data_IF_608362218902
#
_entry.id   IF_608362218902
#
_cell.length_a   1.000
_cell.length_b   1.000
_cell.length_c   1.000
_cell.angle_alpha   90.00
_cell.angle_beta   90.00
_cell.angle_gamma   90.00
#
_symmetry.space_group_name_H-M   'P 1'
#
loop_
_entity.id
_entity.type
_entity.pdbx_description
1 polymer ?
#
# COMPACT_ATOMS: atom_id res chain seq x y z
N UNK A 1 25.83 -11.08 -0.76
CA UNK A 1 23.97 -11.28 -1.58
C UNK A 1 24.11 -9.68 -0.47
N UNK A 2 24.01 -8.51 -1.69
CA UNK A 2 23.64 -7.13 -0.97
C UNK A 2 21.97 -7.55 -0.66
N UNK A 3 22.00 -6.96 0.75
CA UNK A 3 20.44 -7.34 1.09
C UNK A 3 19.60 -6.35 0.38
N UNK A 4 18.69 -7.02 -0.01
CA UNK A 4 17.01 -6.32 -1.03
C UNK A 4 16.30 -5.63 0.03
N UNK A 5 16.60 -4.59 -1.05
CA UNK A 5 15.78 -3.30 -0.08
C UNK A 5 14.37 -3.35 -0.40
N UNK A 6 13.24 -2.46 0.65
CA UNK A 6 12.01 -2.53 0.43
C UNK A 6 11.82 -0.85 0.51
N UNK A 7 10.94 -0.72 -0.50
CA UNK A 7 10.27 0.42 -0.59
C UNK A 7 8.68 0.19 -0.26
N UNK A 8 8.20 0.79 1.26
CA UNK A 8 7.16 1.61 1.28
C UNK A 8 6.46 2.54 0.69
N UNK A 9 5.25 2.40 0.29
CA UNK A 9 4.34 3.39 -0.11
C UNK A 9 3.21 4.00 0.45
N UNK A 10 3.21 4.80 1.01
CA UNK A 10 1.98 5.41 2.00
C UNK A 10 1.39 6.70 1.62
N UNK A 11 0.06 6.95 1.40
CA UNK A 11 -0.34 7.67 1.05
C UNK A 11 -1.45 8.26 2.25
N UNK A 12 -0.62 9.96 2.76
CA UNK A 12 -1.72 10.16 4.39
C UNK A 12 -2.63 11.61 3.49
N UNK A 13 -3.84 11.70 4.87
CA UNK A 13 -4.35 12.68 4.43
C UNK A 13 -4.85 13.34 5.96
N UNK A 14 -4.98 14.24 6.57
CA UNK A 14 -5.66 14.86 7.42
C UNK A 14 -6.17 16.27 7.57
N UNK A 15 -7.88 15.88 8.11
CA UNK A 15 -8.29 17.28 7.69
C UNK A 15 -9.46 17.48 9.08
N UNK A 16 -9.69 18.44 9.28
CA UNK A 16 -10.50 18.53 11.22
C UNK A 16 -12.10 18.26 10.23
N UNK A 17 -12.70 17.96 9.05
CA UNK A 17 -14.14 18.21 8.55
C UNK A 17 -14.34 16.85 8.76
N UNK A 18 -12.93 15.87 8.39
CA UNK A 18 -13.33 14.17 7.82
C UNK A 18 -12.21 13.31 8.13
N UNK A 19 -11.35 13.63 8.78
CA UNK A 19 -10.15 12.87 9.24
C UNK A 19 -9.06 13.57 10.42
N UNK A 20 -9.84 14.24 11.75
CA UNK A 20 -8.93 14.89 12.28
C UNK A 20 -7.86 14.23 13.06
N UNK A 21 -8.03 12.86 13.06
CA UNK A 21 -6.96 12.21 13.43
C UNK A 21 -6.00 10.94 12.84
N UNK A 22 -5.98 11.93 11.74
CA UNK A 22 -5.30 11.12 10.53
C UNK A 22 -3.30 11.11 10.89
N UNK A 23 -3.24 12.36 11.43
CA UNK A 23 -1.67 11.93 12.14
C UNK A 23 -1.47 11.36 13.13
N UNK A 24 -2.46 11.14 13.64
CA UNK A 24 -2.48 9.99 15.00
C UNK A 24 -2.09 8.27 14.44
N UNK A 25 -3.19 8.23 14.04
CA UNK A 25 -3.46 6.93 13.03
C UNK A 25 -2.11 6.84 12.15
N UNK A 26 -1.32 7.74 11.37
CA UNK A 26 -0.15 7.62 10.49
C UNK A 26 1.03 7.34 12.03
N UNK A 27 1.15 7.94 12.54
CA UNK A 27 2.24 7.87 13.83
C UNK A 27 2.05 6.43 14.40
N UNK A 28 1.10 6.03 14.59
CA UNK A 28 1.06 4.36 15.24
C UNK A 28 1.25 3.25 13.97
N UNK A 29 1.10 3.71 12.61
CA UNK A 29 1.43 3.11 11.58
C UNK A 29 2.78 3.28 11.41
N UNK A 30 3.77 4.16 11.19
CA UNK A 30 5.05 4.40 11.60
C UNK A 30 5.73 3.32 12.42
N UNK A 31 4.71 3.74 13.41
CA UNK A 31 5.44 3.32 14.97
C UNK A 31 5.54 1.54 14.55
N UNK A 32 4.58 1.16 14.28
CA UNK A 32 4.42 -0.60 14.08
C UNK A 32 5.30 -0.71 13.14
N UNK A 33 5.18 -0.32 11.87
CA UNK A 33 6.31 -0.58 10.95
C UNK A 33 7.62 -0.78 11.42
N UNK A 34 8.50 0.27 11.75
CA UNK A 34 9.61 0.12 12.36
C UNK A 34 10.05 -0.57 13.78
N UNK A 35 8.85 -0.39 14.31
CA UNK A 35 9.59 -1.86 15.71
C UNK A 35 9.63 -3.32 14.70
N UNK A 36 8.45 -3.78 13.74
CA UNK A 36 8.14 -4.64 13.40
C UNK A 36 9.27 -5.00 12.34
N UNK A 37 9.41 -4.54 11.05
CA UNK A 37 10.27 -4.86 9.67
C UNK A 37 11.92 -4.84 9.93
N UNK A 38 11.96 -6.24 9.78
CA UNK A 38 13.69 -6.47 10.14
C UNK A 38 14.36 -6.05 8.88
N UNK A 39 13.38 -5.78 7.42
CA UNK A 39 14.55 -5.84 6.12
C UNK A 39 15.10 -4.43 6.31
N UNK A 40 16.14 -3.99 5.58
CA UNK A 40 16.55 -2.64 4.99
C UNK A 40 14.94 -2.11 3.89
N UNK A 41 14.20 -0.92 4.76
CA UNK A 41 13.83 -0.63 4.05
C UNK A 41 13.63 1.11 3.62
N UNK A 42 12.75 1.83 3.00
CA UNK A 42 12.60 2.79 3.10
C UNK A 42 10.66 3.43 2.75
N UNK A 43 10.60 4.10 3.51
CA UNK A 43 8.85 4.84 3.68
C UNK A 43 8.93 6.03 3.61
N UNK A 44 7.86 6.09 1.84
CA UNK A 44 8.05 7.28 1.17
C UNK A 44 6.41 7.32 1.57
N UNK A 45 6.03 8.79 2.05
CA UNK A 45 4.45 9.26 2.58
C UNK A 45 4.39 10.38 1.91
N UNK A 46 3.65 10.10 1.07
CA UNK A 46 2.83 11.09 0.65
C UNK A 46 1.37 11.95 1.42
N UNK A 47 2.06 13.00 1.51
CA UNK A 47 0.92 14.46 2.54
C UNK A 47 0.24 14.68 1.56
N UNK A 48 -0.86 14.04 1.03
CA UNK A 48 -1.99 14.36 -0.25
C UNK A 48 -2.98 15.81 0.55
N UNK A 49 -2.51 16.66 0.82
CA UNK A 49 -3.85 17.85 1.04
C UNK A 49 -4.34 17.75 2.24
N UNK A 50 -3.10 17.66 3.12
CA UNK A 50 -3.60 17.62 4.83
C UNK A 50 -3.62 19.14 5.16
N UNK A 51 -4.77 19.43 6.19
CA UNK A 51 -4.86 20.99 6.65
C UNK A 51 -3.86 21.22 7.17
N UNK A 52 -3.11 20.82 7.73
CA UNK A 52 -1.65 20.87 8.49
C UNK A 52 -0.80 20.25 8.10
N UNK A 53 0.28 20.72 7.94
CA UNK A 53 1.32 20.23 7.24
C UNK A 53 1.95 19.43 7.99
N UNK A 54 2.24 17.90 7.57
CA UNK A 54 2.84 16.92 8.77
C UNK A 54 4.30 16.85 8.65
N UNK A 55 4.92 17.56 9.67
CA UNK A 55 6.27 18.04 10.00
C UNK A 55 7.04 16.42 10.94
N UNK A 56 7.97 15.88 10.29
CA UNK A 56 8.47 14.89 11.35
C UNK A 56 10.00 15.34 11.43
N UNK A 57 10.20 15.62 12.84
CA UNK A 57 11.57 15.63 13.55
C UNK A 57 12.38 15.21 12.54
N UNK A 58 13.50 15.78 12.28
CA UNK A 58 14.89 15.48 11.50
C UNK A 58 15.58 14.18 11.92
N UNK A 59 15.90 13.20 11.58
CA UNK A 59 16.70 12.43 11.36
C UNK A 59 16.32 10.87 11.56
N UNK A 60 15.43 10.75 10.53
CA UNK A 60 14.95 9.23 10.10
C UNK A 60 15.59 8.62 8.76
N UNK A 61 16.91 8.48 8.69
CA UNK A 61 16.92 8.31 7.25
C UNK A 61 16.56 7.50 5.95
N UNK A 62 15.50 7.06 6.87
CA UNK A 62 14.84 5.94 5.37
C UNK A 62 13.23 6.37 5.83
N UNK A 63 13.37 7.52 6.11
CA UNK A 63 11.72 8.57 6.10
C UNK A 63 11.62 9.29 4.88
N UNK A 64 10.73 9.69 3.96
CA UNK A 64 10.82 10.17 3.19
C UNK A 64 9.60 11.15 3.16
N UNK A 65 8.83 12.33 3.41
CA UNK A 65 7.75 12.93 3.36
C UNK A 65 7.75 14.06 2.20
N UNK A 66 6.37 14.05 1.49
CA UNK A 66 6.87 14.26 0.26
C UNK A 66 5.32 15.21 0.16
N UNK A 67 4.90 16.79 0.06
CA UNK A 67 4.23 17.20 0.63
C UNK A 67 3.44 17.21 -1.31
N UNK A 68 1.85 16.77 -1.36
CA UNK A 68 1.24 16.98 -2.59
C UNK A 68 -0.07 18.29 -2.12
N UNK A 69 0.43 18.94 -3.06
CA UNK A 69 -0.58 20.45 -2.88
C UNK A 69 -1.88 19.97 -4.15
N UNK A 70 -1.56 19.31 -4.85
CA UNK A 70 -2.91 18.89 -5.92
C UNK A 70 -3.53 17.65 -5.69
N UNK A 71 -3.86 17.11 -4.72
CA UNK A 71 -4.14 16.34 -4.21
C UNK A 71 -5.49 15.58 -5.44
N UNK A 72 -6.82 16.35 -6.00
CA UNK A 72 -7.16 16.58 -6.64
C UNK A 72 -7.53 15.94 -8.60
N UNK A 73 -6.10 16.25 -8.49
CA UNK A 73 -5.50 15.52 -9.71
C UNK A 73 -5.15 14.94 -9.88
N UNK A 74 -4.69 14.51 -8.68
CA UNK A 74 -3.60 13.08 -8.42
C UNK A 74 -4.36 12.23 -7.93
N UNK A 75 -4.86 12.22 -6.64
CA UNK A 75 -5.69 11.06 -5.84
C UNK A 75 -4.70 10.21 -5.32
N UNK A 76 -5.16 9.37 -4.67
CA UNK A 76 -4.73 8.35 -4.51
C UNK A 76 -3.60 7.37 -5.37
N UNK A 77 -4.14 7.18 -6.30
CA UNK A 77 -3.57 6.25 -7.77
C UNK A 77 -1.93 7.41 -7.79
N UNK A 78 -2.43 8.65 -7.80
CA UNK A 78 -1.20 9.76 -8.27
C UNK A 78 0.03 9.05 -7.68
N UNK A 79 0.01 9.38 -5.78
CA UNK A 79 0.85 9.01 -5.29
C UNK A 79 1.37 7.98 -5.34
N UNK A 80 0.51 6.67 -5.19
CA UNK A 80 1.24 5.53 -5.15
C UNK A 80 2.16 5.25 -6.55
N UNK A 81 2.11 6.03 -7.70
CA UNK A 81 2.57 6.19 -9.31
C UNK A 81 4.00 6.89 -8.74
N UNK A 82 4.31 7.62 -7.91
CA UNK A 82 4.96 8.66 -7.34
C UNK A 82 5.89 7.55 -6.68
N UNK A 83 6.05 7.34 -5.58
CA UNK A 83 6.01 6.40 -4.79
C UNK A 83 7.19 5.20 -5.13
N UNK A 84 6.46 4.60 -6.43
CA UNK A 84 6.81 3.48 -6.96
C UNK A 84 7.96 4.11 -7.54
N UNK A 85 8.07 4.95 -8.27
CA UNK A 85 9.39 6.04 -9.37
C UNK A 85 10.59 5.80 -8.55
N UNK A 86 10.00 6.48 -7.46
CA UNK A 86 11.34 7.07 -6.16
C UNK A 86 11.59 5.32 -5.47
N UNK A 87 10.65 4.65 -5.33
CA UNK A 87 11.79 3.24 -5.02
C UNK A 87 12.35 2.29 -5.67
N UNK A 88 11.81 2.47 -7.21
CA UNK A 88 12.74 2.09 -8.11
C UNK A 88 13.47 2.72 -8.39
N UNK A 89 13.98 4.27 -8.30
CA UNK A 89 15.12 4.88 -8.72
C UNK A 89 15.51 4.76 -7.14
N UNK A 90 15.52 4.33 -6.07
CA UNK A 90 16.58 4.19 -5.05
C UNK A 90 16.98 2.88 -4.66
N UNK A 91 16.65 1.75 -5.87
CA UNK A 91 16.98 0.57 -6.22
C UNK A 91 16.53 -0.61 -5.18
N UNK A 92 15.19 0.02 -4.52
CA UNK A 92 14.88 -1.38 -4.06
C UNK A 92 14.37 -2.27 -4.61
N UNK A 93 14.12 -3.45 -4.44
CA UNK A 93 13.55 -4.81 -5.00
C UNK A 93 12.28 -5.23 -4.91
N UNK A 94 11.86 -4.68 -3.87
CA UNK A 94 10.14 -4.87 -3.92
C UNK A 94 9.57 -3.53 -2.69
N UNK A 95 8.24 -3.13 -4.07
CA UNK A 95 7.29 -2.20 -3.07
C UNK A 95 6.26 -2.59 -2.63
N UNK A 96 5.90 -2.17 -1.69
CA UNK A 96 4.68 -2.17 -0.89
C UNK A 96 4.16 -1.14 -0.66
N UNK A 97 2.74 -1.04 -1.36
CA UNK A 97 2.09 -0.09 -0.98
C UNK A 97 1.34 0.34 0.20
N UNK A 98 0.94 0.39 1.36
CA UNK A 98 0.08 0.97 2.52
C UNK A 98 -0.82 2.01 2.32
N UNK A 99 -2.07 1.95 3.44
CA UNK A 99 -2.65 2.79 3.75
C UNK A 99 -2.00 2.93 5.22
N UNK A 100 -2.29 4.64 5.50
CA UNK A 100 -2.06 5.05 6.91
C UNK A 100 -2.61 4.62 7.92
N UNK A 101 -3.66 4.23 8.04
CA UNK A 101 -4.57 3.44 9.42
C UNK A 101 -4.23 1.63 9.66
N UNK A 102 -3.45 1.23 9.29
CA UNK A 102 -2.68 0.17 9.71
C UNK A 102 -2.14 -0.19 10.68
N UNK A 103 -1.60 -1.41 11.45
CA UNK A 103 -0.78 -1.59 12.13
C UNK A 103 -0.40 -2.77 11.94
N UNK A 104 1.37 -2.75 11.74
CA UNK A 104 2.01 -3.61 11.07
C UNK A 104 2.75 -4.36 12.07
N UNK A 105 2.58 -6.01 12.06
CA UNK A 105 3.25 -6.65 13.04
C UNK A 105 4.88 -7.43 12.43
N UNK A 106 5.75 -8.13 13.16
CA UNK A 106 6.51 -8.98 12.78
C UNK A 106 6.04 -10.02 11.60
N UNK A 107 5.27 -10.15 11.83
CA UNK A 107 4.05 -11.12 10.17
C UNK A 107 4.87 -10.47 8.75
N UNK A 108 5.04 -9.06 8.69
CA UNK A 108 5.71 -8.26 7.48
C UNK A 108 6.80 -8.42 6.66
N UNK A 109 7.55 -9.34 8.18
CA UNK A 109 9.31 -10.14 7.65
C UNK A 109 8.29 -11.09 6.74
N UNK A 110 7.52 -12.27 7.04
CA UNK A 110 6.53 -13.56 6.37
C UNK A 110 6.87 -12.83 4.98
N UNK A 111 5.85 -11.71 5.13
CA UNK A 111 5.12 -11.51 3.96
C UNK A 111 6.55 -10.29 2.98
N UNK A 112 7.12 -10.02 3.40
CA UNK A 112 8.12 -9.59 2.20
C UNK A 112 9.34 -11.13 2.05
N UNK A 113 9.42 -12.03 2.77
CA UNK A 113 10.20 -13.42 2.49
C UNK A 113 9.38 -14.67 1.20
N UNK A 114 8.19 -14.12 1.35
CA UNK A 114 6.85 -14.67 0.45
C UNK A 114 7.05 -14.14 -0.78
N UNK A 115 6.90 -12.24 -0.81
CA UNK A 115 7.28 -11.89 -1.71
C UNK A 115 8.45 -12.79 -3.01
N UNK A 116 9.54 -12.69 -2.56
CA UNK A 116 11.19 -12.96 -2.32
C UNK A 116 10.96 -14.40 -2.85
N UNK A 117 10.26 -15.39 -2.71
CA UNK A 117 10.66 -16.35 -2.76
C UNK A 117 9.60 -17.53 -3.24
N UNK A 118 8.23 -16.77 -3.92
CA UNK A 118 7.09 -17.34 -4.33
C UNK A 118 7.62 -18.04 -5.93
N UNK A 119 6.86 -18.97 -6.66
CA UNK A 119 7.26 -19.36 -7.85
C UNK A 119 7.04 -18.21 -8.72
N UNK A 120 6.14 -17.62 -8.40
CA UNK A 120 5.48 -16.13 -9.40
C UNK A 120 5.78 -15.13 -8.93
N UNK A 121 7.00 -14.78 -8.38
CA UNK A 121 7.69 -13.35 -7.98
C UNK A 121 7.49 -12.75 -8.98
N UNK A 122 8.05 -12.67 -10.10
CA UNK A 122 8.02 -11.63 -10.79
C UNK A 122 7.16 -11.39 -11.73
N UNK A 123 5.59 -11.80 -11.63
CA UNK A 123 4.43 -11.48 -12.00
C UNK A 123 3.11 -11.58 -11.43
N UNK A 124 3.24 -11.46 -10.47
CA UNK A 124 2.55 -11.58 -9.12
C UNK A 124 2.32 -10.17 -8.03
N UNK A 125 1.04 -10.01 -8.12
CA UNK A 125 1.11 -8.77 -6.83
C UNK A 125 0.56 -9.54 -5.53
N UNK A 126 1.02 -9.60 -4.29
CA UNK A 126 0.53 -10.22 -3.09
C UNK A 126 0.04 -9.42 -2.37
N UNK A 127 -0.98 -9.91 -0.98
CA UNK A 127 -2.15 -9.11 -0.34
C UNK A 127 -1.77 -10.01 0.82
N UNK A 128 -1.95 -9.49 2.23
CA UNK A 128 -2.04 -10.11 3.63
C UNK A 128 -3.55 -10.21 3.69
N UNK A 129 -3.12 -11.23 5.24
CA UNK A 129 -4.67 -11.15 5.32
C UNK A 129 -5.04 -9.45 6.35
N UNK A 130 -6.19 -9.38 6.95
CA UNK A 130 -6.86 -8.68 7.42
C UNK A 130 -7.88 -8.77 8.23
N UNK A 131 -8.65 -8.07 9.39
CA UNK A 131 -9.69 -8.18 10.16
C UNK A 131 -10.81 -7.12 9.18
N UNK A 132 -10.74 -6.49 8.09
CA UNK A 132 -11.54 -5.37 7.45
C UNK A 132 -11.50 -4.95 6.41
N UNK A 133 -10.97 -6.32 5.58
CA UNK A 133 -10.70 -6.12 4.06
C UNK A 133 -12.10 -5.85 3.28
N UNK A 134 -12.43 -5.78 2.25
CA UNK A 134 -13.94 -5.71 1.23
C UNK A 134 -13.69 -6.85 0.47
N UNK A 135 -13.12 -8.01 0.77
CA UNK A 135 -13.49 -9.30 -0.12
C UNK A 135 -13.24 -9.77 1.33
N UNK A 136 -13.62 -11.63 0.85
CA UNK A 136 -13.49 -12.63 1.91
C UNK A 136 -12.28 -13.30 1.69
N UNK A 137 -11.71 -13.38 0.62
CA UNK A 137 -10.17 -14.05 0.59
C UNK A 137 -8.96 -13.67 1.67
N UNK A 138 -9.16 -12.54 2.08
CA UNK A 138 -8.03 -11.79 2.70
C UNK A 138 -9.05 -11.24 4.37
N UNK A 139 -10.11 -11.80 4.38
CA UNK A 139 -10.33 -11.80 5.71
C UNK A 139 -10.04 -12.87 6.72
N UNK A 140 -9.24 -12.23 7.81
CA UNK A 140 -9.44 -13.21 9.01
C UNK A 140 -9.30 -12.51 10.04
N UNK A 141 -8.99 -12.75 11.57
CA UNK A 141 -8.84 -12.09 12.59
C UNK A 141 -7.60 -12.48 13.17
N UNK A 142 -6.44 -12.94 12.53
CA UNK A 142 -5.10 -13.63 12.78
C UNK A 142 -4.64 -14.17 11.65
N UNK A 143 -2.93 -14.49 11.42
CA UNK A 143 -2.26 -15.13 10.24
C UNK A 143 -3.10 -16.57 10.09
N UNK A 144 -3.36 -16.63 9.31
CA UNK A 144 -3.88 -18.32 8.69
C UNK A 144 -2.98 -19.06 8.46
N UNK A 145 -1.68 -19.08 8.32
CA UNK A 145 -0.47 -19.60 7.92
C UNK A 145 -0.71 -20.24 6.55
N UNK A 146 -1.39 -20.01 5.43
CA UNK A 146 -2.00 -20.27 4.27
C UNK A 146 -1.53 -18.91 3.21
N UNK A 147 -0.86 -19.70 2.15
CA UNK A 147 -0.43 -18.89 0.75
C UNK A 147 -1.38 -19.64 -0.33
N UNK A 148 -1.94 -18.77 -1.37
CA UNK A 148 -2.78 -19.35 -2.02
C UNK A 148 -3.18 -18.05 -3.70
N UNK A 149 -3.23 -18.80 -4.35
CA UNK A 149 -3.40 -17.42 -5.30
C UNK A 149 -4.93 -17.63 -5.72
N UNK A 150 -5.70 -16.52 -5.53
CA UNK A 150 -6.93 -16.29 -5.65
C UNK A 150 -7.01 -16.60 -7.17
N UNK A 151 -7.85 -17.87 -7.24
CA UNK A 151 -8.66 -18.08 -8.93
C UNK A 151 -10.10 -17.86 -9.11
N UNK A 152 -10.35 -17.94 -10.34
CA UNK A 152 -11.52 -17.70 -10.85
C UNK A 152 -12.28 -16.58 -10.77
N UNK A 153 -13.22 -15.95 -11.50
CA UNK A 153 -14.52 -14.60 -11.74
C UNK A 153 -13.57 -13.56 -11.36
N UNK A 154 -14.80 -12.36 -11.93
CA UNK A 154 -14.26 -11.16 -11.65
C UNK A 154 -14.09 -10.58 -10.31
N UNK A 155 -14.20 -11.09 -8.92
CA UNK A 155 -13.89 -10.93 -7.43
C UNK A 155 -12.57 -11.14 -7.43
N UNK A 156 -11.78 -11.60 -8.04
CA UNK A 156 -10.35 -11.98 -7.90
C UNK A 156 -9.57 -10.79 -7.40
N UNK A 157 -9.51 -9.79 -6.79
CA UNK A 157 -9.48 -8.99 -6.08
C UNK A 157 -8.55 -8.58 -4.98
N UNK A 158 -7.11 -8.59 -4.78
CA UNK A 158 -6.50 -8.01 -3.06
C UNK A 158 -7.56 -6.49 -3.07
N UNK A 159 -7.47 -6.81 -1.84
CA UNK A 159 -7.99 -5.05 -1.61
C UNK A 159 -6.62 -4.38 -1.31
N UNK A 160 -6.72 -3.29 -1.95
CA UNK A 160 -6.24 -2.29 -1.82
C UNK A 160 -5.17 -1.57 -0.63
N UNK A 161 -5.71 -2.13 0.55
CA UNK A 161 -5.09 -1.07 1.63
C UNK A 161 -3.68 -1.81 1.58
N UNK A 162 -3.19 -3.26 1.60
CA UNK A 162 -1.78 -3.14 1.43
C UNK A 162 -1.12 -4.30 0.33
N UNK A 163 -0.87 -4.17 -0.21
CA UNK A 163 -0.20 -4.67 -2.04
C UNK A 163 1.25 -4.56 -2.03
N UNK A 164 1.61 -5.78 -2.12
CA UNK A 164 3.34 -6.02 -2.56
C UNK A 164 3.58 -6.44 -3.78
N UNK A 165 4.82 -6.14 -4.65
CA UNK A 165 5.21 -6.47 -5.91
C UNK A 165 7.06 -6.49 -5.94
N UNK A 166 7.26 -7.25 -6.79
CA UNK A 166 8.74 -7.14 -7.04
C UNK A 166 8.92 -5.82 -8.07
N UNK A 167 10.02 -5.56 -7.96
CA UNK A 167 10.44 -4.57 -8.98
C UNK A 167 10.11 -5.33 -10.52
N UNK A 168 10.71 -6.52 -10.98
CA UNK A 168 9.94 -7.03 -12.21
C UNK A 168 8.81 -7.49 -12.10
N UNK A 169 7.49 -7.28 -11.71
CA UNK A 169 6.53 -7.27 -11.54
C UNK A 169 5.83 -6.01 -12.22
N UNK A 170 6.87 -4.88 -11.99
CA UNK A 170 6.23 -3.83 -11.83
C UNK A 170 6.20 -3.29 -13.04
N UNK A 171 8.26 -3.32 -13.66
CA UNK A 171 8.48 -2.85 -15.01
C UNK A 171 8.09 -3.83 -15.97
N UNK A 172 7.84 -5.04 -15.83
CA UNK A 172 6.99 -6.08 -16.70
C UNK A 172 5.52 -5.13 -17.12
N UNK A 173 4.93 -5.01 -15.95
CA UNK A 173 3.60 -4.23 -16.22
C UNK A 173 3.30 -2.77 -16.15
N UNK A 174 3.84 -2.22 -16.44
CA UNK A 174 2.97 -0.74 -16.59
C UNK A 174 2.20 -0.27 -17.59
N UNK A 175 0.80 0.70 -16.55
CA UNK A 175 -0.07 0.81 -17.32
C UNK A 175 0.40 1.92 -18.65
N UNK A 176 1.01 2.35 -18.71
CA UNK A 176 2.14 3.57 -19.46
C UNK A 176 3.56 3.45 -19.44
N UNK A 177 4.03 5.11 -19.90
CA UNK A 177 5.18 4.93 -20.52
C UNK A 177 6.27 4.72 -18.98
N UNK A 178 6.21 4.76 -17.97
CA UNK A 178 6.19 4.48 -16.27
C UNK A 178 5.82 4.82 -14.88
N UNK A 179 4.24 4.40 -14.96
CA UNK A 179 3.29 4.50 -14.64
C UNK A 179 2.47 2.92 -14.07
N UNK A 180 2.79 2.46 -12.81
CA UNK A 180 1.63 1.06 -12.55
C UNK A 180 0.73 1.05 -12.50
N UNK A 181 0.23 1.55 -11.93
CA UNK A 181 -1.18 2.19 -11.77
C UNK A 181 -2.28 3.19 -13.15
N UNK A 182 -3.05 3.21 -12.97
CA UNK A 182 -3.63 3.72 -14.34
C UNK A 182 -3.95 5.03 -13.87
N UNK A 183 -3.92 5.79 -15.03
CA UNK A 183 -3.11 7.37 -15.16
C UNK A 183 -4.83 8.14 -15.37
N UNK A 184 -5.93 7.49 -15.56
CA UNK A 184 -7.04 7.59 -15.88
C UNK A 184 -8.06 8.44 -14.82
N UNK A 185 -8.42 9.48 -14.59
CA UNK A 185 -8.83 10.74 -13.46
C UNK A 185 -10.34 9.26 -13.04
N UNK A 186 -10.85 9.20 -13.35
CA UNK A 186 -11.89 8.18 -13.10
C UNK A 186 -11.21 6.98 -11.87
N UNK A 187 -10.59 6.99 -12.27
CA UNK A 187 -9.77 5.63 -11.63
C UNK A 187 -8.72 6.61 -10.14
N UNK A 188 -8.49 8.01 -10.12
CA UNK A 188 -7.78 8.30 -8.93
C UNK A 188 -8.02 8.09 -7.73
N UNK A 189 -9.42 7.57 -7.61
CA UNK A 189 -9.43 7.46 -6.02
C UNK A 189 -10.07 6.09 -6.10
N UNK A 190 -10.11 5.09 -6.72
CA UNK A 190 -9.75 3.77 -6.31
C UNK A 190 -10.82 3.05 -7.96
N UNK A 191 -10.23 1.41 -7.81
CA UNK A 191 -10.26 0.50 -8.77
C UNK A 191 -9.49 0.26 -9.83
N UNK A 192 -8.07 1.20 -9.48
CA UNK A 192 -6.84 1.10 -9.90
C UNK A 192 -6.03 -0.27 -9.49
N UNK A 193 -6.14 -0.79 -8.43
CA UNK A 193 -6.16 -1.85 -7.78
C UNK A 193 -6.43 -3.44 -8.56
N UNK A 194 -7.80 -3.14 -8.92
CA UNK A 194 -8.39 -4.31 -9.96
C UNK A 194 -7.81 -4.51 -11.23
N UNK A 195 -7.81 -3.16 -11.84
CA UNK A 195 -7.07 -2.76 -13.37
C UNK A 195 -5.91 -3.49 -13.01
N UNK A 196 -4.86 -3.09 -11.88
CA UNK A 196 -3.51 -3.53 -11.96
C UNK A 196 -2.99 -4.91 -11.79
N UNK A 197 -4.26 -5.77 -11.33
CA UNK A 197 -4.36 -7.03 -11.06
C UNK A 197 -4.07 -8.25 -11.82
N UNK A 198 -5.63 -7.25 -12.75
CA UNK A 198 -6.04 -8.13 -14.09
C UNK A 198 -4.35 -7.89 -15.04
N UNK A 199 -3.78 -6.77 -15.01
CA UNK A 199 -2.70 -7.01 -16.14
C UNK A 199 -1.95 -7.90 -15.14
N UNK A 200 -1.24 -7.75 -14.48
CA UNK A 200 0.04 -8.54 -13.99
C UNK A 200 -0.88 -10.21 -13.84
N UNK A 201 -2.08 -10.28 -13.76
CA UNK A 201 -2.52 -11.78 -14.07
C UNK A 201 -2.70 -12.68 -12.73
N UNK A 202 -1.78 -12.92 -11.75
CA UNK A 202 -1.70 -13.68 -10.61
C UNK A 202 -1.71 -12.37 -9.51
N UNK A 203 -2.82 -12.78 -8.08
CA UNK A 203 -3.24 -12.24 -7.20
C UNK A 203 -2.60 -13.49 -5.57
N UNK A 204 -1.97 -13.27 -4.80
CA UNK A 204 -1.74 -14.11 -4.19
C UNK A 204 -1.96 -13.63 -2.96
N UNK A 205 -2.60 -14.08 -2.00
CA UNK A 205 -2.83 -13.86 -0.96
C UNK A 205 -1.62 -14.66 0.17
N UNK A 206 -1.23 -14.14 1.16
CA UNK A 206 -0.40 -14.49 1.88
C UNK A 206 -0.82 -14.33 3.10
N UNK A 207 -1.41 -15.71 4.16
CA UNK A 207 -2.00 -15.61 5.24
C UNK A 207 -1.06 -15.72 6.39
N UNK A 208 0.29 -15.93 5.74
CA UNK A 208 1.15 -15.57 6.99
C UNK A 208 1.19 -14.76 7.49
N UNK A 209 0.96 -13.21 6.99
CA UNK A 209 0.93 -12.01 7.17
C UNK A 209 -0.52 -11.68 7.48
N UNK A 210 -0.59 -10.88 8.58
CA UNK A 210 -2.19 -10.18 9.06
C UNK A 210 -1.05 -8.83 9.58
N UNK A 211 -2.37 -7.89 9.18
CA UNK A 211 -2.47 -6.57 9.26
C UNK A 211 -3.85 -6.09 9.36
N UNK A 212 -3.24 -5.31 10.83
CA UNK A 212 -4.53 -4.85 11.90
C UNK A 212 -5.36 -3.77 10.75
N UNK A 213 -5.91 -3.71 9.87
CA UNK A 213 -6.85 -2.05 9.59
C UNK A 213 -7.60 -1.67 10.23
N UNK A 214 -7.61 -0.60 10.42
CA UNK A 214 -8.47 0.48 11.93
C UNK A 214 -9.68 0.73 10.68
N UNK A 215 -9.38 1.07 9.78
CA UNK A 215 -10.52 1.54 8.43
C UNK A 215 -11.39 2.76 9.28
N UNK A 216 -11.26 3.76 9.29
CA UNK A 216 -11.54 4.88 8.94
C UNK A 216 -12.46 5.70 8.12
N UNK A 217 -12.56 4.78 7.23
CA UNK A 217 -13.30 5.20 6.06
C UNK A 217 -12.45 4.87 4.91
N UNK A 218 -12.82 4.42 3.10
CA UNK A 218 -12.28 5.07 1.92
C UNK A 218 -12.42 6.15 1.77
N UNK A 219 -11.13 7.10 0.99
CA UNK A 219 -10.96 8.06 0.59
C UNK A 219 -12.62 8.27 0.04
N UNK A 220 -12.98 7.53 -0.84
CA UNK A 220 -14.39 7.57 -1.33
C UNK A 220 -15.77 8.50 -1.11
N UNK A 221 -15.56 7.38 0.37
CA UNK A 221 -16.58 7.93 1.61
C UNK A 221 -16.28 9.86 1.89
N UNK A 222 -15.01 9.73 2.02
CA UNK A 222 -14.43 10.89 2.61
C UNK A 222 -15.31 12.06 1.65
N UNK A 223 -14.16 12.25 0.17
CA UNK A 223 -15.00 12.59 -1.11
C UNK A 223 -16.35 13.11 -1.26
N UNK A 224 -17.07 12.10 -1.36
CA UNK A 224 -18.75 11.78 -1.51
C UNK A 224 -19.59 12.50 -0.38
N UNK A 225 -18.90 12.78 0.67
CA UNK A 225 -19.27 13.79 1.95
C UNK A 225 -20.79 12.99 2.68
N UNK A 226 -20.25 10.91 2.53
CA UNK A 226 -21.07 10.23 3.09
C UNK A 226 -21.35 9.84 4.17
N UNK A 227 -20.14 10.48 5.01
CA UNK A 227 -19.68 10.32 6.77
C UNK A 227 -20.62 11.22 7.46
N UNK A 228 -21.47 12.70 7.16
CA UNK A 228 -21.72 13.51 7.70
C UNK A 228 -23.06 13.19 8.07
N UNK A 229 -23.60 12.16 8.23
CA UNK A 229 -24.88 11.80 8.75
C UNK A 229 -25.18 10.27 9.83
#
# INVERSE_FOLDING_TARGET
MTSKKVGFVCTIHQSDAHRPNGFELFNDFVQSLFLSCEYPFILYVFDNGSTDKFEVENGVDNLKIIRVDDQYARGVTGTWNDGIKLALADECDIVIITEDDEIIDDSINSFIEVIRSHPLNDNAMYGPVSNAPNNQHQKASAPTGQIFEVEGTPTKELNGFCMGMTRETITSNYYDEDNFFSTDPEKAWGGQDVESQSRVGHSIVVGTCYVHHIKQGGWREIRSGKRDK
#
